data_IF_108940787559
#
_entry.id   IF_108940787559
#
_cell.length_a   1.000
_cell.length_b   1.000
_cell.length_c   1.000
_cell.angle_alpha   90.00
_cell.angle_beta   90.00
_cell.angle_gamma   90.00
#
_symmetry.space_group_name_H-M   'P 1'
#
loop_
_entity.id
_entity.type
_entity.pdbx_description
1 polymer ?
#
# COMPACT_ATOMS: atom_id res chain seq x y z
N UNK A 1 22.72 -43.72 22.42
CA UNK A 1 21.53 -42.86 23.04
C UNK A 1 21.47 -41.47 22.62
N UNK A 2 20.09 -41.49 21.73
CA UNK A 2 20.05 -39.97 21.78
C UNK A 2 19.73 -39.04 23.21
N UNK A 3 20.04 -37.52 22.77
CA UNK A 3 19.58 -36.54 22.01
C UNK A 3 19.94 -35.40 22.61
N UNK A 4 20.18 -34.02 21.90
CA UNK A 4 19.99 -32.79 21.70
C UNK A 4 20.45 -31.44 22.80
N UNK A 5 20.68 -30.68 22.39
CA UNK A 5 20.11 -29.06 22.84
C UNK A 5 21.72 -28.85 23.27
N UNK A 6 22.29 -27.28 22.90
CA UNK A 6 23.39 -27.08 23.36
C UNK A 6 23.48 -26.46 24.92
N UNK A 7 24.52 -26.59 25.69
CA UNK A 7 24.74 -26.74 27.56
C UNK A 7 24.40 -25.13 27.55
N UNK A 8 24.68 -24.27 26.67
CA UNK A 8 24.97 -23.06 26.81
C UNK A 8 24.24 -22.02 27.15
N UNK A 9 23.05 -22.27 26.77
CA UNK A 9 21.60 -21.15 26.72
C UNK A 9 21.03 -21.25 28.00
N UNK A 10 21.23 -20.01 28.63
CA UNK A 10 19.83 -20.28 30.06
C UNK A 10 18.97 -18.68 29.30
N UNK A 11 17.31 -19.46 28.99
CA UNK A 11 16.49 -18.20 28.49
C UNK A 11 16.29 -18.27 30.12
N UNK A 12 15.99 -16.67 30.13
CA UNK A 12 15.46 -16.21 30.92
C UNK A 12 14.00 -14.90 30.55
N UNK A 13 12.50 -14.91 30.86
CA UNK A 13 11.84 -14.23 29.93
C UNK A 13 11.16 -13.13 31.18
N UNK A 14 10.84 -12.26 31.01
CA UNK A 14 10.44 -11.04 32.19
C UNK A 14 9.54 -9.97 31.05
N UNK A 15 8.23 -9.54 31.49
CA UNK A 15 7.45 -8.86 31.39
C UNK A 15 7.07 -7.38 31.91
N UNK A 16 7.64 -6.35 31.25
CA UNK A 16 6.97 -4.75 31.42
C UNK A 16 5.89 -4.27 31.00
N UNK A 17 4.86 -3.89 31.91
CA UNK A 17 3.41 -3.40 31.12
C UNK A 17 3.88 -1.43 31.11
N UNK A 18 3.65 -1.05 30.53
CA UNK A 18 3.30 0.22 30.48
C UNK A 18 1.74 0.68 30.13
N UNK A 19 1.00 1.54 30.27
CA UNK A 19 -0.01 2.41 30.24
C UNK A 19 0.11 3.62 29.87
N UNK A 20 -0.03 4.42 29.17
CA UNK A 20 -0.70 5.51 28.61
C UNK A 20 -2.06 6.06 28.97
N UNK A 21 -2.11 7.51 29.36
CA UNK A 21 -3.17 8.12 29.40
C UNK A 21 -3.90 8.82 29.04
N UNK A 22 -3.36 9.04 27.30
CA UNK A 22 -4.12 9.60 26.64
C UNK A 22 -4.09 11.49 26.10
N UNK A 23 -3.53 11.94 27.02
CA UNK A 23 -3.17 13.35 27.35
C UNK A 23 -2.49 14.39 25.80
N UNK A 24 -1.67 13.52 25.12
CA UNK A 24 -0.56 14.20 24.18
C UNK A 24 -0.36 13.35 23.17
N UNK A 25 0.21 13.44 22.03
CA UNK A 25 0.76 12.58 21.02
C UNK A 25 2.22 12.40 21.88
N UNK A 26 2.99 11.25 22.13
CA UNK A 26 3.82 10.72 22.93
C UNK A 26 4.85 9.26 21.95
N UNK A 27 5.49 9.77 21.73
CA UNK A 27 6.70 8.55 21.78
C UNK A 27 7.41 7.81 23.17
N UNK A 28 7.08 6.45 23.22
CA UNK A 28 6.93 5.66 24.31
C UNK A 28 8.49 4.77 23.91
N UNK A 29 9.85 5.34 24.29
CA UNK A 29 10.64 4.35 24.75
C UNK A 29 10.86 2.86 25.32
N UNK A 30 10.63 1.88 24.69
CA UNK A 30 10.63 0.68 25.86
C UNK A 30 11.95 0.14 26.06
N UNK A 31 12.68 0.97 27.01
CA UNK A 31 14.13 0.66 27.03
C UNK A 31 13.43 -0.50 28.77
N UNK A 32 14.05 -1.79 28.78
CA UNK A 32 14.58 -2.45 29.94
C UNK A 32 16.20 -2.96 30.36
N UNK A 33 16.22 -2.07 31.38
CA UNK A 33 17.65 -2.48 32.50
C UNK A 33 17.21 -3.78 32.96
N UNK A 34 17.87 -4.74 32.11
CA UNK A 34 18.05 -6.10 32.84
C UNK A 34 19.10 -6.27 33.12
N UNK A 35 19.35 -6.94 35.03
CA UNK A 35 20.55 -6.49 35.42
C UNK A 35 20.37 -8.42 35.71
N UNK A 36 21.44 -8.87 35.22
CA UNK A 36 21.88 -10.90 35.38
C UNK A 36 23.55 -10.70 35.81
N UNK A 37 23.17 -11.85 36.94
CA UNK A 37 24.44 -12.08 37.45
C UNK A 37 24.34 -13.54 37.54
N UNK A 38 25.60 -14.10 37.72
CA UNK A 38 26.32 -15.25 38.57
C UNK A 38 26.55 -15.04 40.17
N UNK A 39 25.99 -15.99 41.06
CA UNK A 39 26.28 -15.85 42.48
C UNK A 39 28.23 -15.80 42.47
N UNK A 40 28.99 -15.96 41.32
CA UNK A 40 30.55 -15.91 41.44
C UNK A 40 30.43 -14.23 41.24
N UNK A 41 29.84 -13.94 40.00
CA UNK A 41 30.17 -12.71 39.71
C UNK A 41 29.80 -11.44 40.09
N UNK A 42 30.06 -10.34 40.09
CA UNK A 42 29.76 -8.84 40.09
C UNK A 42 28.46 -8.61 39.42
N UNK A 43 27.22 -7.89 39.83
CA UNK A 43 26.57 -7.51 39.02
C UNK A 43 26.53 -6.46 37.72
N UNK A 44 26.66 -6.56 36.70
CA UNK A 44 26.37 -5.79 35.43
C UNK A 44 25.45 -5.53 35.27
N UNK A 45 24.94 -4.31 34.97
CA UNK A 45 23.57 -3.87 34.45
C UNK A 45 23.67 -3.70 32.80
N UNK A 46 22.96 -4.39 32.10
CA UNK A 46 22.96 -3.69 30.64
C UNK A 46 21.31 -3.36 30.38
N UNK A 47 21.21 -2.04 30.05
CA UNK A 47 20.38 -1.62 29.10
C UNK A 47 20.01 -2.15 28.07
N UNK A 48 19.22 -2.82 27.18
CA UNK A 48 18.83 -2.85 25.82
C UNK A 48 17.37 -1.87 25.93
N UNK A 49 17.61 -1.50 24.55
CA UNK A 49 16.68 -0.74 24.19
C UNK A 49 16.35 -1.21 22.81
N UNK A 50 15.11 -1.82 22.62
CA UNK A 50 14.19 -2.63 21.37
C UNK A 50 14.12 -0.95 20.55
N UNK A 51 14.84 -0.52 19.88
CA UNK A 51 14.42 0.59 18.93
C UNK A 51 13.44 0.08 17.86
N UNK A 52 13.29 -1.39 17.28
CA UNK A 52 12.32 -1.41 16.62
C UNK A 52 11.22 -1.63 17.13
N UNK A 53 10.92 -1.85 18.41
CA UNK A 53 9.55 -1.74 19.48
C UNK A 53 9.30 -0.64 19.86
N UNK A 54 9.90 0.20 19.31
CA UNK A 54 9.80 1.99 19.92
C UNK A 54 7.71 2.33 19.79
N UNK A 55 7.37 2.58 20.34
CA UNK A 55 5.85 2.68 20.74
C UNK A 55 5.66 4.26 20.52
N UNK A 56 5.01 4.54 19.81
CA UNK A 56 4.27 5.71 19.18
C UNK A 56 2.69 6.10 19.43
N UNK A 57 2.17 6.40 20.61
CA UNK A 57 0.80 6.60 21.20
C UNK A 57 0.42 8.14 20.49
N UNK A 58 -0.67 7.98 20.26
CA UNK A 58 -1.60 9.51 19.38
C UNK A 58 -2.75 9.40 19.36
N UNK A 59 -3.38 10.32 18.87
CA UNK A 59 -4.64 10.60 18.53
C UNK A 59 -5.21 11.06 17.01
N UNK A 60 -3.72 11.46 16.49
CA UNK A 60 -3.85 11.74 15.13
C UNK A 60 -4.26 10.47 14.08
N UNK A 61 -3.80 9.73 14.21
CA UNK A 61 -4.38 8.57 13.14
C UNK A 61 -6.00 8.40 13.45
N UNK A 62 -6.40 8.42 14.41
CA UNK A 62 -7.75 8.08 14.27
C UNK A 62 -8.14 9.13 15.53
N UNK A 63 -9.50 9.39 15.58
CA UNK A 63 -10.47 10.21 17.00
C UNK A 63 -10.03 8.96 18.14
N UNK A 64 -10.04 7.90 18.34
CA UNK A 64 -9.49 7.24 19.62
C UNK A 64 -7.96 7.37 19.62
N UNK A 65 -7.64 7.15 20.99
CA UNK A 65 -6.20 7.37 21.68
C UNK A 65 -6.08 5.80 21.43
N UNK A 66 -4.27 5.24 20.64
CA UNK A 66 -3.99 3.96 20.52
C UNK A 66 -2.39 3.89 20.25
N UNK A 67 -1.82 3.29 20.11
CA UNK A 67 -0.21 2.90 20.08
C UNK A 67 -0.48 1.88 18.95
N UNK A 68 1.15 2.24 18.15
CA UNK A 68 1.52 1.58 17.43
C UNK A 68 3.16 1.76 17.71
N UNK A 69 3.67 0.11 17.39
CA UNK A 69 5.32 0.25 16.65
C UNK A 69 5.63 1.03 15.26
N UNK A 70 6.23 2.23 15.49
CA UNK A 70 6.03 3.01 14.43
C UNK A 70 7.04 3.25 13.50
N UNK A 71 8.17 1.97 14.18
CA UNK A 71 9.28 1.03 13.09
C UNK A 71 8.90 0.26 12.39
N UNK A 72 7.78 0.14 12.56
CA UNK A 72 6.99 -1.37 12.10
C UNK A 72 6.66 -1.09 10.55
N UNK A 73 7.03 -1.55 9.50
CA UNK A 73 6.51 -0.84 8.22
C UNK A 73 5.11 -2.48 7.91
N UNK A 74 4.48 -1.91 8.08
CA UNK A 74 2.92 -2.94 7.37
C UNK A 74 2.87 -3.69 6.18
N UNK A 75 2.69 -4.67 6.08
CA UNK A 75 2.01 -4.90 4.37
C UNK A 75 0.36 -4.40 4.51
N UNK A 76 0.74 -4.27 3.46
CA UNK A 76 -0.93 -4.10 2.79
C UNK A 76 -1.23 -5.21 1.50
N UNK A 77 -2.16 -6.15 1.72
CA UNK A 77 -2.64 -7.02 1.15
C UNK A 77 -3.56 -6.63 0.56
N UNK A 78 -3.29 -6.37 -0.89
CA UNK A 78 -5.37 -6.48 -1.54
C UNK A 78 -5.73 -7.54 -1.61
N UNK A 79 -7.15 -7.12 -1.97
CA UNK A 79 -8.62 -8.49 -1.89
C UNK A 79 -8.34 -8.94 -3.46
N UNK A 80 -7.70 -10.09 -3.65
CA UNK A 80 -8.07 -10.68 -5.08
C UNK A 80 -9.21 -10.80 -5.37
N UNK A 81 -9.86 -12.07 -4.66
CA UNK A 81 -11.06 -12.54 -4.42
C UNK A 81 -12.12 -11.61 -4.74
N UNK A 82 -11.95 -10.03 -4.24
CA UNK A 82 -13.13 -9.26 -4.55
C UNK A 82 -12.71 -8.40 -5.24
N UNK A 83 -11.53 -8.04 -5.93
CA UNK A 83 -11.18 -7.15 -6.83
C UNK A 83 -9.69 -7.33 -7.69
N UNK A 84 -10.38 -8.56 -8.68
CA UNK A 84 -8.77 -9.34 -9.02
C UNK A 84 -7.96 -8.47 -9.78
N UNK A 85 -9.00 -7.67 -10.85
CA UNK A 85 -8.33 -7.14 -11.75
C UNK A 85 -7.54 -5.22 -11.72
N UNK A 86 -7.85 -5.43 -10.55
CA UNK A 86 -7.45 -3.93 -9.83
C UNK A 86 -6.16 -4.44 -9.07
N UNK A 87 -6.32 -5.43 -8.59
CA UNK A 87 -4.71 -6.22 -7.82
C UNK A 87 -3.88 -6.48 -9.45
N UNK A 88 -4.08 -7.16 -10.01
CA UNK A 88 -4.06 -7.30 -11.18
C UNK A 88 -2.84 -5.96 -11.80
N UNK A 89 -3.70 -4.96 -11.70
CA UNK A 89 -3.15 -3.95 -12.15
C UNK A 89 -1.76 -3.41 -11.08
N UNK A 90 -2.35 -3.24 -9.92
CA UNK A 90 -1.04 -3.13 -9.33
C UNK A 90 -0.03 -3.54 -9.01
N UNK A 91 0.13 -5.36 -9.00
CA UNK A 91 0.69 -6.20 -9.48
C UNK A 91 1.75 -5.74 -10.92
N UNK A 92 1.32 -5.62 -11.94
CA UNK A 92 1.71 -5.34 -12.86
C UNK A 92 2.76 -4.28 -13.07
N UNK A 93 2.10 -2.84 -12.42
CA UNK A 93 2.82 -1.60 -12.52
C UNK A 93 3.76 -1.77 -11.30
N UNK A 94 3.67 -2.63 -10.19
CA UNK A 94 4.62 -2.66 -8.87
C UNK A 94 5.96 -3.63 -9.50
N UNK A 95 5.82 -4.64 -10.42
CA UNK A 95 6.22 -5.36 -10.42
C UNK A 95 7.57 -5.39 -11.61
N UNK A 96 7.09 -4.25 -12.42
CA UNK A 96 7.20 -3.86 -13.81
C UNK A 96 7.81 -2.58 -14.23
N UNK A 97 7.58 -1.80 -13.39
CA UNK A 97 7.99 -0.28 -13.54
C UNK A 97 9.10 0.16 -12.55
N UNK A 98 10.47 0.92 -13.03
CA UNK A 98 11.14 0.64 -12.23
C UNK A 98 11.16 1.65 -10.76
N UNK A 99 10.39 2.22 -10.71
CA UNK A 99 9.83 2.84 -9.35
C UNK A 99 9.68 1.73 -8.30
N UNK A 100 9.41 0.55 -8.59
CA UNK A 100 8.65 -0.51 -7.91
C UNK A 100 7.63 -0.23 -6.58
N UNK A 101 6.39 0.56 -6.62
CA UNK A 101 6.15 1.26 -5.62
C UNK A 101 5.69 0.26 -5.36
N UNK A 102 5.71 0.65 -3.41
CA UNK A 102 5.34 -0.27 -2.51
C UNK A 102 6.00 -1.98 -2.71
N UNK A 103 6.63 -2.15 -3.30
CA UNK A 103 7.89 -3.54 -3.29
C UNK A 103 8.98 -3.54 -2.38
N UNK A 104 8.32 -4.52 -1.65
CA UNK A 104 9.47 -4.84 -0.21
C UNK A 104 10.95 -5.72 -1.08
N UNK A 105 10.65 -6.35 -2.21
CA UNK A 105 12.10 -6.99 -2.69
C UNK A 105 12.60 -6.00 -2.98
N UNK A 106 12.15 -4.47 -3.78
CA UNK A 106 13.15 -3.66 -4.35
C UNK A 106 13.72 -2.78 -2.84
N UNK A 107 12.99 -2.50 -2.25
CA UNK A 107 13.07 -1.94 -0.65
C UNK A 107 12.81 -0.55 -1.57
N UNK A 108 11.73 -0.58 -1.98
CA UNK A 108 10.64 1.09 -2.59
C UNK A 108 9.36 0.82 -1.71
N UNK A 109 9.34 1.21 -0.54
CA UNK A 109 7.94 1.58 0.25
C UNK A 109 6.96 2.41 -0.43
N UNK A 110 5.75 2.52 0.01
CA UNK A 110 4.85 3.33 -0.53
C UNK A 110 4.85 4.27 1.02
N UNK A 111 4.60 6.05 0.53
CA UNK A 111 4.35 6.79 2.12
C UNK A 111 3.51 7.01 2.02
N UNK A 112 2.54 6.89 2.96
CA UNK A 112 0.68 7.46 3.39
C UNK A 112 0.73 8.88 3.43
N UNK A 113 0.07 9.03 2.32
CA UNK A 113 -0.24 10.75 2.66
C UNK A 113 -1.78 10.65 2.55
N UNK A 114 -2.25 11.13 4.12
CA UNK A 114 -3.69 11.14 4.45
C UNK A 114 -4.14 12.39 4.13
N UNK A 115 -5.69 12.55 4.25
CA UNK A 115 -6.19 13.90 4.09
C UNK A 115 -5.72 15.11 4.24
N UNK A 116 -5.69 16.21 3.91
CA UNK A 116 -5.16 17.32 4.11
C UNK A 116 -4.87 17.83 5.27
N UNK A 117 -5.70 17.55 5.80
CA UNK A 117 -5.81 17.76 7.38
C UNK A 117 -4.89 17.19 8.22
N UNK A 118 -4.15 16.49 7.83
CA UNK A 118 -3.49 14.96 8.70
C UNK A 118 -2.06 15.17 7.74
N UNK A 119 -1.69 15.90 6.77
CA UNK A 119 -0.52 15.69 6.12
C UNK A 119 -0.03 17.18 6.26
N UNK A 120 1.24 17.20 6.49
CA UNK A 120 2.27 18.40 6.39
C UNK A 120 2.19 19.22 5.17
N UNK A 121 2.12 18.90 3.80
CA UNK A 121 1.44 19.47 3.11
C UNK A 121 0.36 20.58 2.99
N UNK A 122 -0.27 19.81 3.56
CA UNK A 122 -2.28 20.32 3.62
C UNK A 122 -2.49 20.03 1.75
N UNK A 123 -2.20 18.94 1.51
CA UNK A 123 -2.27 18.55 0.25
C UNK A 123 -3.84 17.36 0.22
N UNK A 124 -4.84 17.77 -0.52
CA UNK A 124 -5.90 16.87 -0.58
C UNK A 124 -5.44 15.84 -1.48
N UNK A 125 -5.23 14.34 -1.35
CA UNK A 125 -5.01 13.07 -2.22
C UNK A 125 -6.12 12.99 -3.50
N UNK A 126 -7.20 13.91 -3.35
CA UNK A 126 -8.19 14.07 -4.85
C UNK A 126 -7.31 15.32 -5.41
N UNK A 127 -6.44 15.76 -4.95
CA UNK A 127 -5.96 16.33 -6.37
C UNK A 127 -4.43 15.87 -6.87
N UNK A 128 -4.09 14.76 -6.39
CA UNK A 128 -3.07 13.32 -7.19
C UNK A 128 -3.99 13.07 -8.30
N UNK A 129 -5.51 12.59 -7.89
CA UNK A 129 -6.36 11.67 -8.92
C UNK A 129 -6.84 12.40 -10.07
N UNK A 130 -6.96 14.31 -9.90
CA UNK A 130 -7.27 14.94 -10.87
C UNK A 130 -6.23 15.49 -11.45
N UNK A 131 -4.82 14.89 -11.62
CA UNK A 131 -3.79 14.73 -12.32
C UNK A 131 -3.77 13.54 -13.23
N UNK A 132 -3.76 12.43 -12.28
CA UNK A 132 -3.69 10.91 -13.04
C UNK A 132 -5.60 10.80 -13.46
N UNK A 133 -6.81 11.08 -13.38
CA UNK A 133 -7.58 10.44 -13.60
C UNK A 133 -8.66 11.72 -13.14
N UNK A 134 -8.32 12.75 -14.01
CA UNK A 134 -8.95 13.73 -14.08
C UNK A 134 -10.97 13.03 -14.42
N UNK A 135 -11.87 14.16 -13.74
CA UNK A 135 -12.81 14.18 -14.08
C UNK A 135 -13.40 15.62 -14.81
N UNK A 136 -14.08 15.99 -15.54
CA UNK A 136 -14.57 16.86 -16.28
C UNK A 136 -16.31 17.55 -16.46
N UNK A 137 -16.63 18.36 -16.90
CA UNK A 137 -18.11 18.48 -16.63
C UNK A 137 -18.96 17.63 -17.70
N UNK A 138 -17.98 17.20 -18.61
CA UNK A 138 -19.07 15.92 -19.37
C UNK A 138 -18.51 14.52 -18.76
N UNK A 139 -18.01 14.17 -17.24
CA UNK A 139 -17.87 12.75 -16.76
C UNK A 139 -16.45 12.79 -16.22
N UNK A 140 -16.36 11.44 -15.85
CA UNK A 140 -14.94 11.16 -15.38
C UNK A 140 -14.13 10.98 -16.95
N UNK A 141 -12.64 10.95 -16.70
CA UNK A 141 -11.74 10.45 -18.00
C UNK A 141 -12.33 9.21 -18.21
N UNK A 142 -12.51 8.01 -17.98
CA UNK A 142 -12.97 6.72 -18.06
C UNK A 142 -13.82 6.75 -18.76
N UNK A 143 -15.25 7.53 -18.23
CA UNK A 143 -16.16 7.77 -19.33
C UNK A 143 -16.36 8.09 -20.85
N UNK A 144 -15.45 9.08 -20.83
CA UNK A 144 -15.13 9.58 -22.08
C UNK A 144 -13.81 8.95 -23.01
N UNK A 145 -12.65 8.51 -22.30
CA UNK A 145 -11.44 7.77 -22.67
C UNK A 145 -11.35 6.57 -22.74
N UNK A 146 -11.89 5.72 -21.44
CA UNK A 146 -11.85 4.48 -20.83
C UNK A 146 -12.21 3.90 -22.46
N UNK A 147 -11.45 2.81 -22.22
CA UNK A 147 -11.43 1.39 -23.14
C UNK A 147 -13.22 1.23 -23.31
N UNK A 148 -13.90 1.17 -24.72
CA UNK A 148 -15.07 0.71 -24.64
C UNK A 148 -15.32 -0.51 -24.42
N UNK A 149 -14.67 -1.55 -24.46
CA UNK A 149 -14.54 -3.46 -23.77
C UNK A 149 -14.42 -3.39 -22.10
N UNK A 150 -14.28 -2.02 -21.45
CA UNK A 150 -14.16 -2.07 -20.29
C UNK A 150 -15.53 -2.17 -19.51
N UNK A 151 -14.92 -3.27 -18.67
CA UNK A 151 -16.56 -4.31 -18.17
C UNK A 151 -17.20 -3.37 -16.82
N UNK A 152 -18.53 -2.55 -16.50
CA UNK A 152 -19.07 -2.29 -15.58
C UNK A 152 -19.51 -3.69 -14.59
N UNK A 153 -19.65 -3.89 -13.88
CA UNK A 153 -20.76 -4.55 -12.64
C UNK A 153 -22.03 -4.31 -12.25
N UNK A 154 -23.07 -3.75 -13.04
CA UNK A 154 -24.39 -3.29 -13.05
C UNK A 154 -25.15 -4.33 -11.82
N UNK A 155 -24.60 -6.06 -12.41
CA UNK A 155 -25.44 -6.87 -11.38
C UNK A 155 -25.04 -6.68 -9.96
N UNK A 156 -24.18 -6.28 -9.20
CA UNK A 156 -23.31 -5.85 -8.11
C UNK A 156 -23.57 -4.37 -7.59
N UNK A 157 -23.63 -3.55 -8.89
CA UNK A 157 -23.99 -2.16 -8.06
C UNK A 157 -24.74 -1.69 -9.38
N UNK A 158 -25.82 -1.34 -9.35
CA UNK A 158 -26.97 -0.75 -10.38
C UNK A 158 -26.26 0.59 -10.67
N UNK A 159 -25.91 1.07 -10.16
CA UNK A 159 -25.35 2.74 -10.35
C UNK A 159 -23.70 2.38 -10.86
N UNK A 160 -22.72 0.91 -11.46
CA UNK A 160 -21.77 1.07 -11.66
C UNK A 160 -21.52 1.83 -12.87
N UNK A 161 -20.32 2.75 -12.90
CA UNK A 161 -19.77 3.03 -14.06
C UNK A 161 -18.28 3.03 -14.51
N UNK A 162 -17.78 3.08 -15.41
CA UNK A 162 -16.45 3.25 -15.48
C UNK A 162 -15.51 4.03 -14.41
N UNK A 163 -14.57 3.60 -14.16
CA UNK A 163 -14.11 4.76 -13.60
C UNK A 163 -12.17 4.37 -13.88
N UNK A 164 -11.64 5.11 -13.71
CA UNK A 164 -10.23 5.56 -13.37
C UNK A 164 -9.56 4.99 -12.32
N UNK A 165 -8.96 4.03 -12.51
CA UNK A 165 -7.99 3.70 -11.14
C UNK A 165 -6.38 3.97 -11.59
N UNK A 166 -5.84 4.34 -10.56
CA UNK A 166 -4.34 4.33 -10.63
C UNK A 166 -3.49 3.65 -9.39
N UNK A 167 -2.12 3.16 -10.49
CA UNK A 167 -1.19 2.93 -8.94
C UNK A 167 0.52 3.75 -9.38
N UNK A 168 1.06 4.13 -8.56
CA UNK A 168 0.76 4.19 -7.12
C UNK A 168 -0.44 5.42 -6.88
N UNK A 169 -1.40 4.66 -5.68
CA UNK A 169 -2.64 5.11 -5.25
C UNK A 169 -2.35 6.83 -4.50
N UNK A 170 -3.71 7.59 -5.27
CA UNK A 170 -3.67 9.40 -5.13
C UNK A 170 -3.25 9.33 -3.64
N UNK A 171 -3.81 8.24 -2.74
CA UNK A 171 -3.19 8.64 -1.38
C UNK A 171 -1.87 8.52 -0.63
N UNK A 172 -1.24 8.76 -1.68
CA UNK A 172 0.62 8.64 -1.53
C UNK A 172 1.52 9.81 -2.07
N UNK A 173 2.56 9.50 -1.66
CA UNK A 173 4.02 10.65 -1.96
C UNK A 173 4.28 9.93 -3.19
N UNK A 174 3.66 8.44 -3.16
CA UNK A 174 4.30 7.79 -4.77
C UNK A 174 3.59 8.34 -6.19
N UNK A 175 2.10 8.81 -5.98
CA UNK A 175 1.26 9.32 -6.50
C UNK A 175 1.84 9.47 -8.28
N UNK A 176 1.80 9.53 -9.17
CA UNK A 176 2.12 10.22 -10.52
C UNK A 176 1.73 11.61 -9.95
N UNK A 177 0.52 11.98 -9.82
CA UNK A 177 -0.05 13.19 -9.44
C UNK A 177 0.39 14.14 -8.08
N UNK A 178 1.26 13.48 -7.23
CA UNK A 178 1.98 14.46 -6.66
C UNK A 178 2.81 15.17 -6.59
N UNK A 179 3.06 16.96 -6.63
CA UNK A 179 4.09 17.53 -6.67
C UNK A 179 4.99 17.58 -6.43
N UNK A 180 6.87 17.19 -6.89
CA UNK A 180 7.57 17.41 -6.56
C UNK A 180 8.06 18.54 -5.39
N UNK A 181 7.33 19.46 -5.71
CA UNK A 181 7.47 20.79 -4.77
C UNK A 181 6.93 20.61 -3.35
N UNK A 182 6.20 19.17 -3.05
CA UNK A 182 5.18 18.90 -2.27
C UNK A 182 5.80 17.44 -1.78
N UNK A 183 7.24 16.93 -2.37
CA UNK A 183 7.33 15.75 -1.94
C UNK A 183 7.01 14.59 -2.45
N UNK A 184 6.48 15.07 -3.81
CA UNK A 184 6.07 13.13 -4.89
C UNK A 184 7.34 12.96 -5.00
N UNK A 185 7.66 11.79 -5.45
CA UNK A 185 8.45 10.92 -5.72
C UNK A 185 8.24 10.67 -7.27
N UNK A 186 7.13 10.66 -7.98
CA UNK A 186 7.58 10.11 -9.21
C UNK A 186 6.21 11.23 -9.82
N UNK A 187 6.42 12.23 -9.82
CA UNK A 187 5.84 13.48 -10.39
C UNK A 187 5.24 13.26 -11.93
N UNK A 188 4.34 13.59 -12.43
CA UNK A 188 4.05 13.44 -13.85
C UNK A 188 2.93 15.26 -13.87
N UNK A 189 3.00 15.14 -15.78
CA UNK A 189 1.65 16.12 -15.75
C UNK A 189 0.27 15.77 -16.10
N UNK A 190 0.35 14.71 -16.46
CA UNK A 190 -0.72 14.04 -16.56
C UNK A 190 -0.73 12.70 -16.86
N UNK A 191 -1.96 11.95 -16.67
CA UNK A 191 -1.53 10.42 -16.13
C UNK A 191 -1.47 9.90 -17.62
N UNK A 192 -1.62 11.02 -18.65
CA UNK A 192 -1.27 10.13 -20.22
C UNK A 192 0.33 9.79 -20.29
N UNK A 193 1.51 9.88 -18.89
CA UNK A 193 2.21 9.56 -18.95
C UNK A 193 2.70 8.43 -18.47
N UNK A 194 1.36 7.73 -17.87
CA UNK A 194 1.32 6.30 -17.42
C UNK A 194 1.15 5.33 -17.93
N UNK A 195 1.61 4.10 -18.04
CA UNK A 195 1.18 2.76 -18.62
C UNK A 195 -0.54 2.65 -18.45
N UNK A 196 -0.78 2.51 -19.78
CA UNK A 196 -2.57 2.77 -19.84
C UNK A 196 -2.66 1.10 -20.04
N UNK A 197 -3.54 0.60 -19.23
CA UNK A 197 -4.83 -0.53 -19.57
C UNK A 197 -5.96 -0.72 -19.16
N UNK A 198 -6.44 -1.58 -19.56
CA UNK A 198 -7.95 -1.29 -19.01
C UNK A 198 -8.56 -2.90 -18.51
N UNK A 199 -9.36 -3.28 -17.89
CA UNK A 199 -9.83 -4.34 -17.05
C UNK A 199 -11.29 -4.73 -18.07
N UNK A 200 -11.32 -6.16 -18.57
CA UNK A 200 -12.63 -6.62 -19.13
C UNK A 200 -12.93 -8.04 -18.60
N UNK A 201 -14.01 -8.27 -18.37
CA UNK A 201 -14.73 -9.60 -18.07
C UNK A 201 -15.08 -10.35 -19.27
N UNK A 202 -14.44 -10.87 -19.63
CA UNK A 202 -14.54 -12.31 -20.77
C UNK A 202 -15.29 -12.82 -20.45
N UNK A 203 -15.71 -13.53 -19.28
CA UNK A 203 -16.96 -14.40 -19.12
C UNK A 203 -16.83 -14.04 -17.04
N UNK A 204 -18.23 -14.43 -16.94
CA UNK A 204 -18.66 -14.38 -15.39
C UNK A 204 -17.26 -15.36 -14.42
N UNK A 205 -16.78 -14.65 -13.79
CA UNK A 205 -15.38 -14.90 -12.72
C UNK A 205 -14.10 -14.81 -13.53
N UNK A 206 -13.97 -14.61 -15.16
CA UNK A 206 -12.84 -14.50 -15.33
C UNK A 206 -12.84 -12.64 -16.28
N UNK A 207 -11.98 -12.19 -15.82
CA UNK A 207 -11.18 -11.11 -15.97
C UNK A 207 -9.86 -10.92 -16.36
N UNK A 208 -9.51 -10.08 -17.16
CA UNK A 208 -8.15 -9.87 -17.95
C UNK A 208 -8.39 -8.29 -18.09
N UNK A 209 -6.90 -8.04 -17.51
CA UNK A 209 -6.36 -6.33 -17.38
C UNK A 209 -5.35 -7.24 -19.25
N UNK A 210 -5.92 -5.77 -19.53
CA UNK A 210 -4.84 -5.70 -21.24
C UNK A 210 -4.11 -4.23 -21.38
N UNK A 211 -3.43 -3.88 -21.93
CA UNK A 211 -2.46 -3.00 -22.54
C UNK A 211 -4.00 -2.20 -23.37
N UNK A 212 -3.97 -0.83 -23.21
CA UNK A 212 -5.18 -0.29 -23.96
C UNK A 212 -4.91 0.09 -25.63
N UNK A 213 -4.58 -0.97 -26.16
CA UNK A 213 -3.92 -0.96 -27.81
C UNK A 213 -4.45 -0.32 -28.90
N UNK A 214 -5.58 1.00 -28.17
CA UNK A 214 -5.56 2.44 -29.10
C UNK A 214 -4.80 3.27 -28.77
N UNK A 215 -3.55 2.95 -27.57
CA UNK A 215 -2.61 3.63 -27.49
C UNK A 215 -1.26 3.81 -28.16
N UNK A 216 0.07 4.08 -28.12
CA UNK A 216 1.14 3.55 -27.85
C UNK A 216 1.27 2.27 -26.51
N UNK A 217 2.25 1.32 -27.27
CA UNK A 217 2.18 0.46 -25.90
C UNK A 217 3.07 0.94 -24.64
N UNK A 218 3.02 0.13 -23.80
CA UNK A 218 3.96 0.30 -22.53
C UNK A 218 5.68 0.74 -22.77
N UNK A 219 6.08 1.61 -22.55
CA UNK A 219 7.70 1.48 -22.88
C UNK A 219 8.17 0.73 -21.75
N UNK A 220 7.63 1.14 -20.85
CA UNK A 220 8.11 0.29 -19.55
C UNK A 220 9.15 1.43 -18.36
N UNK A 221 9.11 2.88 -18.94
CA UNK A 221 9.90 3.68 -18.21
C UNK A 221 8.99 4.46 -17.70
N UNK A 222 8.05 4.26 -17.76
CA UNK A 222 7.12 4.89 -16.98
C UNK A 222 6.82 5.21 -15.60
N UNK A 223 6.07 5.86 -14.47
CA UNK A 223 6.59 5.94 -13.54
C UNK A 223 5.49 6.02 -12.64
N UNK A 224 3.93 5.67 -13.61
CA UNK A 224 2.67 5.30 -12.97
C UNK A 224 1.99 4.34 -13.60
N UNK A 225 0.92 3.74 -13.49
CA UNK A 225 -0.32 2.99 -14.18
C UNK A 225 -1.72 3.56 -13.71
N UNK A 226 -2.35 3.52 -15.14
CA UNK A 226 -3.89 4.46 -15.15
C UNK A 226 -4.90 2.94 -15.82
N UNK A 227 -5.66 2.98 -15.39
CA UNK A 227 -6.72 1.93 -15.78
C UNK A 227 -7.95 2.16 -15.73
N UNK A 228 -8.75 1.93 -16.96
CA UNK A 228 -10.01 2.11 -16.81
C UNK A 228 -10.44 0.77 -16.81
N UNK A 229 -11.63 0.82 -15.22
CA UNK A 229 -12.14 -0.36 -15.05
C UNK A 229 -13.61 0.01 -13.85
N UNK A 230 -13.79 -0.93 -13.85
CA UNK A 230 -15.45 -1.32 -12.77
C UNK A 230 -15.26 0.10 -11.62
N UNK A 231 -15.92 0.99 -11.80
CA UNK A 231 -16.14 2.33 -10.66
C UNK A 231 -16.27 1.01 -8.89
N UNK A 232 -17.15 0.20 -8.76
CA UNK A 232 -16.95 -0.71 -7.73
C UNK A 232 -15.93 -1.37 -7.43
N UNK A 233 -15.11 -1.77 -8.89
CA UNK A 233 -13.94 -2.74 -8.38
C UNK A 233 -12.85 -1.59 -8.08
N UNK A 234 -12.73 -0.40 -8.35
CA UNK A 234 -11.92 0.48 -8.25
C UNK A 234 -12.27 0.61 -6.87
N UNK A 235 -13.06 1.02 -6.55
CA UNK A 235 -13.34 2.41 -5.30
C UNK A 235 -13.63 0.75 -4.33
N UNK A 236 -13.32 -0.39 -4.28
CA UNK A 236 -13.38 -1.40 -3.35
C UNK A 236 -12.29 -1.86 -2.87
N UNK A 237 -11.41 -2.19 -4.08
CA UNK A 237 -10.21 -2.72 -4.03
C UNK A 237 -8.91 -2.02 -2.57
N UNK A 238 -9.22 -0.40 -2.61
CA UNK A 238 -8.45 0.26 -1.60
C UNK A 238 -9.74 0.62 -0.06
N UNK A 239 -10.86 1.03 -0.64
CA UNK A 239 -11.71 1.96 -0.16
C UNK A 239 -11.76 1.49 1.42
N UNK A 240 -12.52 1.23 2.01
CA UNK A 240 -13.27 0.47 3.54
C UNK A 240 -11.85 -0.23 4.07
N UNK A 241 -11.32 -1.18 3.66
CA UNK A 241 -10.70 -2.14 3.70
C UNK A 241 -9.27 -1.51 4.29
N UNK A 242 -8.73 -0.54 3.14
CA UNK A 242 -7.35 0.11 3.55
C UNK A 242 -7.50 1.14 4.67
N UNK A 243 -8.67 2.21 4.39
CA UNK A 243 -9.15 3.60 5.48
C UNK A 243 -9.35 2.76 7.28
N UNK A 244 -10.20 2.23 7.17
CA UNK A 244 -10.89 2.01 8.10
C UNK A 244 -10.30 0.15 9.07
N UNK A 245 -9.57 -0.42 7.73
CA UNK A 245 -9.19 -1.94 8.27
C UNK A 245 -7.34 -1.32 8.73
N UNK A 246 -6.77 -1.40 7.31
CA UNK A 246 -5.69 -1.30 7.21
C UNK A 246 -4.36 -0.05 7.98
N UNK A 247 -5.09 0.77 7.13
CA UNK A 247 -4.05 2.19 8.10
C UNK A 247 -4.80 3.11 9.33
N UNK A 248 -5.60 2.33 9.83
CA UNK A 248 -6.90 2.44 10.98
C UNK A 248 -5.82 1.61 11.95
N UNK A 249 -5.53 0.24 11.95
CA UNK A 249 -4.88 -0.65 12.43
C UNK A 249 -3.68 -0.39 12.91
N UNK A 250 -2.68 -0.08 11.90
CA UNK A 250 -1.39 0.10 11.91
C UNK A 250 -1.28 1.41 12.65
N UNK A 251 -1.97 2.47 12.50
CA UNK A 251 -2.00 3.76 12.95
C UNK A 251 -0.93 4.70 12.16
N UNK A 252 -1.12 4.46 10.62
CA UNK A 252 -0.68 5.15 9.79
C UNK A 252 -0.37 6.92 9.82
N UNK A 253 0.26 7.18 10.05
CA UNK A 253 0.52 8.96 9.98
C UNK A 253 0.93 8.82 8.70
N UNK A 254 1.15 10.54 8.40
CA UNK A 254 1.74 10.79 7.10
C UNK A 254 3.03 10.50 6.59
N UNK A 255 3.36 10.50 5.79
CA UNK A 255 4.58 9.69 5.32
C UNK A 255 5.10 8.62 6.06
N UNK A 256 4.20 8.05 6.87
CA UNK A 256 4.47 6.52 7.36
C UNK A 256 4.42 5.25 6.14
N UNK A 257 5.74 4.60 6.28
CA UNK A 257 6.18 3.99 5.33
C UNK A 257 5.00 2.57 5.55
N UNK A 258 4.64 1.98 3.89
CA UNK A 258 4.12 0.97 3.85
C UNK A 258 4.39 -0.01 2.41
N UNK A 259 4.38 -1.59 2.57
CA UNK A 259 4.44 -2.47 1.47
C UNK A 259 3.37 -2.41 0.74
N UNK A 260 3.10 -2.85 -0.37
CA UNK A 260 2.02 -3.73 -1.31
C UNK A 260 2.19 -4.89 -1.38
N UNK A 261 1.87 -6.11 -1.07
CA UNK A 261 1.93 -7.50 -1.71
C UNK A 261 0.71 -8.16 -2.50
N UNK A 262 0.70 -8.68 -3.09
CA UNK A 262 0.13 -9.59 -4.34
C UNK A 262 0.14 -11.12 -4.70
N UNK A 263 0.33 -11.93 -3.00
CA UNK A 263 0.23 -13.00 -2.74
C UNK A 263 0.31 -14.35 -4.09
N UNK A 264 -1.10 -13.79 -4.85
CA UNK A 264 -1.85 -14.59 -5.94
C UNK A 264 -0.90 -14.64 -7.43
N UNK A 265 -0.02 -13.60 -7.34
CA UNK A 265 1.54 -13.64 -8.53
C UNK A 265 2.60 -13.85 -8.53
N UNK A 266 2.46 -14.67 -7.17
CA UNK A 266 4.17 -15.01 -6.71
C UNK A 266 4.62 -15.84 -7.60
N UNK A 267 3.95 -16.72 -8.48
CA UNK A 267 4.32 -17.60 -9.82
C UNK A 267 4.70 -16.69 -11.16
N UNK A 268 4.44 -15.32 -11.28
CA UNK A 268 4.44 -14.51 -12.55
C UNK A 268 5.81 -14.25 -12.70
N UNK A 269 6.18 -14.25 -13.69
CA UNK A 269 7.06 -13.59 -14.43
C UNK A 269 6.78 -11.72 -15.10
N UNK A 270 7.11 -10.97 -14.20
CA UNK A 270 7.06 -9.43 -14.71
C UNK A 270 8.05 -9.29 -15.57
N UNK A 271 8.98 -9.77 -15.61
CA UNK A 271 10.88 -9.43 -16.37
C UNK A 271 10.24 -9.78 -17.99
N UNK A 272 9.06 -10.34 -18.46
CA UNK A 272 9.07 -10.63 -19.88
C UNK A 272 8.16 -9.64 -20.52
N UNK A 273 8.21 -9.72 -21.96
CA UNK A 273 7.84 -8.42 -22.78
C UNK A 273 6.90 -9.80 -24.07
N UNK A 274 5.53 -10.32 -24.19
CA UNK A 274 5.07 -9.42 -23.08
C UNK A 274 4.93 -10.15 -21.62
N UNK A 275 4.28 -9.39 -21.04
CA UNK A 275 3.67 -9.73 -19.72
C UNK A 275 2.81 -10.70 -19.66
N UNK A 276 2.69 -12.42 -19.67
CA UNK A 276 1.35 -12.84 -19.54
C UNK A 276 1.83 -13.46 -18.10
N UNK A 277 0.21 -13.61 -17.19
CA UNK A 277 0.12 -14.08 -16.34
C UNK A 277 -1.39 -14.60 -16.09
N UNK A 278 -1.45 -15.64 -15.87
CA UNK A 278 -2.53 -16.15 -15.73
C UNK A 278 -2.48 -16.70 -14.21
N UNK A 279 -4.01 -16.44 -12.98
CA UNK A 279 -3.95 -16.98 -11.85
C UNK A 279 -4.70 -17.46 -12.29
N UNK A 280 -4.83 -18.79 -11.57
CA UNK A 280 -5.85 -20.08 -11.71
C UNK A 280 -6.74 -19.96 -10.47
N UNK A 281 -8.24 -20.21 -10.82
CA UNK A 281 -9.38 -19.95 -10.03
C UNK A 281 -8.69 -20.63 -8.38
N UNK A 282 -9.21 -19.98 -7.36
CA UNK A 282 -8.75 -20.72 -6.09
C UNK A 282 -10.14 -22.04 -6.33
#
# INVERSE_FOLDING_TARGET
MWSGADPFTHSAVGTSSHTWTGTSADTLDLSTKITAYSPVANPAATRWHATDAEIRCDKIATTKPGCAFHKYIPTWVMNFDKTPVAVAHAWLIQSKLPTHPGSKAHNKPMFFLPVAAKNGPGHDPQKNRDVICPDSTNGSWASQHGHPDTTTVPEISASDKPSCDEFAYASTYNSGGMPANLGGLNPVSSGDACVQTYATRVKQGEWHLYDDERLAGPTWNEVCGRSAMSGWINSTSMGGAFSSGFSAKYRLLDQDPYWVSFPQFGHCDASKTPVTCTIPKP
#
